data_IF_445329772360
#
_entry.id   IF_445329772360
#
_cell.length_a   1.000
_cell.length_b   1.000
_cell.length_c   1.000
_cell.angle_alpha   90.00
_cell.angle_beta   90.00
_cell.angle_gamma   90.00
#
_symmetry.space_group_name_H-M   'P 1'
#
loop_
_entity.id
_entity.type
_entity.pdbx_description
1 polymer ?
#
# COMPACT_ATOMS: atom_id res chain seq x y z
N UNK A 1 13.49 -6.84 -7.38
CA UNK A 1 13.64 -5.60 -6.90
C UNK A 1 11.90 -4.60 -6.74
N UNK A 2 11.68 -4.53 -5.32
CA UNK A 2 10.17 -3.97 -5.81
C UNK A 2 10.10 -2.53 -6.75
N UNK A 3 8.91 -2.09 -7.00
CA UNK A 3 8.62 -0.79 -7.69
C UNK A 3 8.42 0.42 -6.66
N UNK A 4 8.89 0.12 -5.78
CA UNK A 4 8.83 1.12 -4.09
C UNK A 4 10.28 1.21 -4.21
N UNK A 5 10.78 2.60 -4.10
CA UNK A 5 12.25 2.56 -3.70
C UNK A 5 12.56 2.39 -2.24
N UNK A 6 13.36 1.14 -1.73
CA UNK A 6 13.57 1.11 -0.37
C UNK A 6 14.16 2.10 0.56
N UNK A 7 14.55 3.63 0.07
CA UNK A 7 15.41 4.45 0.88
C UNK A 7 13.68 5.22 1.45
N UNK A 8 12.59 5.54 0.69
CA UNK A 8 11.19 6.03 1.09
C UNK A 8 10.29 5.05 2.57
N UNK A 9 10.54 3.28 1.45
CA UNK A 9 10.32 2.59 2.65
C UNK A 9 10.71 3.11 4.15
N UNK A 10 12.21 3.06 4.03
CA UNK A 10 13.04 3.10 5.60
C UNK A 10 12.93 3.73 6.05
N UNK A 11 12.80 4.99 5.28
CA UNK A 11 12.47 6.17 5.93
C UNK A 11 10.99 6.39 6.50
N UNK A 12 10.10 5.54 6.11
CA UNK A 12 8.50 5.84 6.76
C UNK A 12 8.81 4.51 8.13
N UNK A 13 9.26 3.78 7.62
CA UNK A 13 9.48 2.91 9.27
C UNK A 13 10.25 3.20 9.87
N UNK A 14 11.46 4.46 10.09
CA UNK A 14 12.02 4.93 11.07
C UNK A 14 11.56 5.81 11.45
N UNK A 15 10.41 6.38 10.85
CA UNK A 15 9.92 7.58 11.47
C UNK A 15 8.73 6.92 12.37
N UNK A 16 8.44 6.00 12.37
CA UNK A 16 7.59 5.11 13.01
C UNK A 16 7.93 4.04 14.07
N UNK A 17 9.32 3.82 13.83
CA UNK A 17 10.24 3.02 15.00
C UNK A 17 10.59 3.38 15.95
N UNK A 18 10.52 4.49 16.60
CA UNK A 18 11.35 5.13 17.54
C UNK A 18 12.70 4.86 17.45
N UNK A 19 13.42 4.90 16.79
CA UNK A 19 14.84 5.13 16.81
C UNK A 19 15.57 3.57 16.42
N UNK A 20 14.32 2.29 16.56
CA UNK A 20 15.51 1.40 16.10
C UNK A 20 16.00 0.92 14.55
N UNK A 21 17.29 0.70 14.32
CA UNK A 21 18.00 0.19 13.28
C UNK A 21 16.56 -0.70 12.66
N UNK A 22 16.33 -0.67 11.15
CA UNK A 22 16.07 -1.62 10.11
C UNK A 22 16.96 -2.42 9.46
N UNK A 23 17.16 -3.36 9.31
CA UNK A 23 17.92 -4.30 8.97
C UNK A 23 17.49 -4.50 7.57
N UNK A 24 18.67 -4.60 6.30
CA UNK A 24 18.60 -4.49 4.85
C UNK A 24 17.19 -5.66 4.32
N UNK A 25 16.78 -6.60 4.98
CA UNK A 25 16.08 -7.93 4.63
C UNK A 25 14.84 -7.15 5.33
N UNK A 26 14.38 -6.34 6.02
CA UNK A 26 13.39 -5.79 6.65
C UNK A 26 12.77 -5.20 6.01
N UNK A 27 13.75 -4.02 5.14
CA UNK A 27 13.51 -3.21 4.60
C UNK A 27 12.85 -3.63 2.96
N UNK A 28 13.41 -4.50 2.38
CA UNK A 28 13.02 -5.37 1.58
C UNK A 28 11.41 -6.22 1.65
N UNK A 29 11.52 -6.93 2.64
CA UNK A 29 9.74 -7.54 3.36
C UNK A 29 9.38 -6.28 3.57
N UNK A 30 9.11 -4.85 4.02
CA UNK A 30 8.34 -4.08 4.20
C UNK A 30 7.88 -3.67 2.54
N UNK A 31 8.86 -3.37 1.71
CA UNK A 31 8.57 -3.16 0.34
C UNK A 31 7.14 -4.17 -0.06
N UNK A 32 7.70 -5.28 -0.12
CA UNK A 32 7.08 -6.37 -0.74
C UNK A 32 5.49 -6.52 0.05
N UNK A 33 5.15 -6.38 1.20
CA UNK A 33 4.40 -6.19 2.05
C UNK A 33 3.27 -4.87 1.61
N UNK A 34 3.84 -3.73 1.39
CA UNK A 34 3.14 -2.70 0.71
C UNK A 34 2.89 -2.28 -0.32
N UNK A 35 3.69 -3.16 -1.09
CA UNK A 35 3.06 -3.44 -2.66
C UNK A 35 2.49 -4.37 -3.19
N UNK A 36 1.87 -5.87 -1.95
CA UNK A 36 1.21 -6.65 -1.80
C UNK A 36 -0.36 -5.83 -1.14
N UNK A 37 -0.23 -5.07 -0.15
CA UNK A 37 -1.34 -4.24 0.22
C UNK A 37 -2.06 -3.68 -0.97
N UNK A 38 -1.12 -2.43 -1.91
CA UNK A 38 -1.40 -1.65 -2.72
C UNK A 38 -2.13 -2.64 -3.86
N UNK A 39 -1.70 -3.83 -4.15
CA UNK A 39 -2.14 -4.43 -5.30
C UNK A 39 -3.84 -4.90 -5.33
N UNK A 40 -3.61 -5.25 -4.10
CA UNK A 40 -5.46 -5.65 -3.19
C UNK A 40 -6.01 -4.55 -2.96
N UNK A 41 -6.01 -3.55 -2.88
CA UNK A 41 -6.31 -2.05 -2.48
C UNK A 41 -6.62 -1.68 -3.69
N UNK A 42 -5.77 -1.63 -4.89
CA UNK A 42 -6.25 -1.26 -5.88
C UNK A 42 -7.35 -2.27 -7.00
N UNK A 43 -7.22 -3.44 -6.52
CA UNK A 43 -8.66 -4.28 -7.16
C UNK A 43 -9.84 -4.06 -6.12
N UNK A 44 -9.74 -3.81 -5.63
CA UNK A 44 -10.76 -3.52 -4.53
C UNK A 44 -11.29 -2.30 -5.42
N UNK A 45 -10.90 -1.24 -4.96
CA UNK A 45 -11.47 0.15 -5.75
C UNK A 45 -11.64 -0.01 -7.45
N UNK A 46 -10.81 -0.59 -7.70
CA UNK A 46 -11.09 -0.69 -9.00
C UNK A 46 -13.15 -1.32 -9.58
N UNK A 47 -13.25 -2.65 -8.58
CA UNK A 47 -14.17 -2.74 -8.33
C UNK A 47 -15.28 -2.23 -8.13
N UNK A 48 -15.26 -1.47 -6.99
CA UNK A 48 -16.16 -0.56 -6.49
C UNK A 48 -16.41 0.08 -7.88
N UNK A 49 -15.56 0.87 -8.47
CA UNK A 49 -15.44 1.90 -9.57
C UNK A 49 -16.70 1.34 -10.49
N UNK A 50 -16.11 0.19 -11.11
CA UNK A 50 -16.87 -0.82 -12.53
C UNK A 50 -18.42 -0.70 -11.49
N UNK A 51 -18.34 -1.18 -10.35
CA UNK A 51 -20.07 -1.39 -9.99
C UNK A 51 -21.00 -0.14 -10.23
N UNK A 52 -19.77 0.94 -9.94
CA UNK A 52 -20.49 2.55 -10.37
C UNK A 52 -20.69 2.73 -11.57
N UNK A 53 -20.18 1.74 -12.43
CA UNK A 53 -20.40 2.25 -14.28
C UNK A 53 -19.20 3.16 -14.71
N UNK A 54 -18.05 3.83 -13.16
CA UNK A 54 -16.95 4.71 -13.82
C UNK A 54 -16.04 4.01 -14.20
N UNK A 55 -15.23 4.71 -15.00
CA UNK A 55 -13.76 5.03 -15.48
C UNK A 55 -12.71 4.95 -14.80
N UNK A 56 -12.74 5.61 -13.73
CA UNK A 56 -12.15 6.47 -12.66
C UNK A 56 -12.03 6.11 -11.14
N UNK A 57 -11.59 5.80 -10.64
CA UNK A 57 -10.94 5.09 -9.46
C UNK A 57 -11.15 6.78 -8.84
N UNK A 58 -12.59 6.55 -8.00
CA UNK A 58 -12.32 8.16 -7.20
C UNK A 58 -11.91 7.51 -5.03
N UNK A 59 -11.82 8.52 -4.17
CA UNK A 59 -11.55 8.75 -3.70
C UNK A 59 -12.23 8.11 -2.43
N UNK A 60 -13.73 7.89 -2.88
CA UNK A 60 -14.88 6.64 -2.53
C UNK A 60 -14.52 5.38 -2.37
N UNK A 61 -13.94 5.06 -3.65
CA UNK A 61 -13.47 3.62 -3.72
C UNK A 61 -12.20 3.14 -2.99
N UNK A 62 -11.30 4.20 -2.83
CA UNK A 62 -10.06 3.40 -2.06
C UNK A 62 -11.02 3.00 -0.61
N UNK A 63 -11.56 4.58 -0.22
CA UNK A 63 -12.39 4.19 1.29
C UNK A 63 -12.97 3.06 1.26
N UNK A 64 -13.74 2.58 0.15
CA UNK A 64 -14.85 1.51 0.24
C UNK A 64 -13.98 0.23 0.37
N UNK A 65 -12.49 0.52 -0.35
CA UNK A 65 -11.07 -0.55 -0.55
C UNK A 65 -10.89 -1.13 0.65
N UNK A 66 -10.39 -0.12 1.48
CA UNK A 66 -9.80 0.49 2.88
C UNK A 66 -10.72 -0.56 3.81
N UNK A 67 -11.95 -0.01 3.85
CA UNK A 67 -13.19 -0.48 4.91
C UNK A 67 -13.19 -2.47 4.81
N UNK A 68 -12.87 -2.73 3.51
CA UNK A 68 -13.45 -3.99 3.23
C UNK A 68 -12.23 -4.89 3.31
N UNK A 69 -10.74 -4.13 3.35
CA UNK A 69 -9.47 -4.89 3.83
C UNK A 69 -8.91 -5.24 5.54
N UNK A 70 -9.42 -4.35 5.95
CA UNK A 70 -9.35 -4.41 7.74
C UNK A 70 -7.95 -3.49 7.86
#
# INVERSE_FOLDING_TARGET
MGDLPNAVVKRLISKHGEGLRVSGSAIDKAVSATEDYLARLAREAHASAIADKRKTIMDTDIDKARAKLG
#
